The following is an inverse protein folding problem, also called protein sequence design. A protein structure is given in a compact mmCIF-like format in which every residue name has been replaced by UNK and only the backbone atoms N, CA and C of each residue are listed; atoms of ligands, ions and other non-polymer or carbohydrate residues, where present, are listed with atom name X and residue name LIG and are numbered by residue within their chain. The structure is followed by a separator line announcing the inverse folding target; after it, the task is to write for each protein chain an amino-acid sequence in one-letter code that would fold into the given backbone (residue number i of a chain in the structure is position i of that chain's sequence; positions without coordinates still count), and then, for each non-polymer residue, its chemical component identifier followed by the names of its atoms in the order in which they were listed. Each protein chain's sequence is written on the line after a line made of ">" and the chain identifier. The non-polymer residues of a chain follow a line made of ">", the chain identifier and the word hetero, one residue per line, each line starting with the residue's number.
data_IF_521897303941
#
_entry.id   IF_521897303941
#
_cell.length_a   1.000
_cell.length_b   1.000
_cell.length_c   1.000
_cell.angle_alpha   90.00
_cell.angle_beta   90.00
_cell.angle_gamma   90.00
#
_symmetry.space_group_name_H-M   'P 1'
#
loop_
_entity.id
_entity.type
_entity.pdbx_description
1 polymer ?
#
# COMPACT_ATOMS: atom_id res chain seq x y z
N UNK A 1 11.78 -21.84 19.57
CA UNK A 1 12.70 -21.84 18.17
C UNK A 1 12.76 -20.04 17.30
N UNK A 2 13.84 -19.32 17.17
CA UNK A 2 13.74 -18.02 16.29
C UNK A 2 13.71 -19.07 15.14
N UNK A 3 12.96 -19.00 14.17
CA UNK A 3 13.09 -18.85 13.06
C UNK A 3 13.85 -17.86 12.15
N UNK A 4 15.22 -17.77 12.23
CA UNK A 4 15.89 -16.48 11.53
C UNK A 4 15.60 -16.50 10.02
N UNK A 5 14.98 -15.66 9.52
CA UNK A 5 14.01 -15.25 8.12
C UNK A 5 15.43 -14.81 7.43
N UNK A 6 15.84 -15.88 6.75
CA UNK A 6 17.00 -15.13 5.85
C UNK A 6 16.81 -13.96 4.60
N UNK A 7 16.91 -12.60 5.43
CA UNK A 7 17.06 -11.44 4.48
C UNK A 7 17.76 -11.66 2.93
N UNK A 8 17.41 -12.27 1.96
CA UNK A 8 18.28 -11.72 0.72
C UNK A 8 19.01 -10.86 0.89
N UNK A 9 20.52 -10.72 1.17
CA UNK A 9 21.06 -9.32 1.04
C UNK A 9 21.13 -8.59 -0.11
N UNK A 10 21.00 -9.83 -1.41
CA UNK A 10 21.36 -9.25 -3.14
C UNK A 10 19.79 -9.75 -3.57
N UNK A 11 18.86 -8.60 -3.44
CA UNK A 11 17.80 -8.50 -4.65
C UNK A 11 18.29 -7.75 -6.02
N UNK A 12 18.11 -9.08 -6.55
CA UNK A 12 18.14 -8.75 -8.15
C UNK A 12 17.35 -7.59 -8.84
N UNK A 13 17.87 -6.52 -9.22
CA UNK A 13 16.86 -4.89 -9.38
C UNK A 13 16.48 -5.44 -10.66
N UNK A 14 14.89 -4.56 -10.83
CA UNK A 14 14.59 -5.28 -11.62
C UNK A 14 14.04 -4.07 -12.42
N UNK A 15 13.80 -3.08 -12.11
CA UNK A 15 13.87 -1.23 -13.11
C UNK A 15 15.69 -0.97 -12.73
N UNK A 16 16.20 -0.90 -13.22
CA UNK A 16 17.39 0.11 -13.19
C UNK A 16 17.03 1.20 -12.87
N UNK A 17 17.83 1.68 -11.88
CA UNK A 17 18.16 3.65 -11.34
C UNK A 17 17.57 4.47 -11.97
N UNK A 18 18.29 4.35 -13.48
CA UNK A 18 18.10 5.03 -14.64
C UNK A 18 16.88 5.42 -15.01
N UNK A 19 16.30 4.32 -14.72
CA UNK A 19 14.72 4.78 -14.80
C UNK A 19 13.84 6.00 -13.90
N UNK A 20 14.21 5.49 -13.03
CA UNK A 20 13.64 6.08 -11.60
C UNK A 20 13.13 7.64 -11.73
N UNK A 21 13.60 8.53 -13.31
CA UNK A 21 13.26 9.96 -13.06
C UNK A 21 12.53 9.97 -14.31
N UNK A 22 11.85 9.31 -14.89
CA UNK A 22 11.07 8.71 -15.95
C UNK A 22 9.92 8.12 -14.92
N UNK A 23 9.62 7.40 -14.34
CA UNK A 23 8.73 6.86 -13.79
C UNK A 23 8.03 8.30 -12.56
N UNK A 24 8.74 8.84 -12.06
CA UNK A 24 8.67 10.37 -11.15
C UNK A 24 7.49 11.09 -12.19
N UNK A 25 8.31 10.91 -13.59
CA UNK A 25 7.52 12.17 -14.85
C UNK A 25 6.05 11.52 -14.90
N UNK A 26 5.82 9.96 -15.05
CA UNK A 26 5.09 9.11 -15.79
C UNK A 26 3.90 9.39 -14.64
N UNK A 27 4.19 8.88 -13.52
CA UNK A 27 3.75 10.00 -12.23
C UNK A 27 2.77 11.19 -12.00
N UNK A 28 3.65 11.92 -12.43
CA UNK A 28 3.61 13.54 -12.07
C UNK A 28 2.43 13.77 -13.62
N UNK A 29 2.63 13.17 -14.74
CA UNK A 29 1.74 13.66 -15.73
C UNK A 29 0.48 12.83 -15.53
N UNK A 30 0.68 11.60 -15.23
CA UNK A 30 -0.75 11.29 -15.05
C UNK A 30 -1.74 11.71 -13.64
N UNK A 31 -1.04 12.20 -12.65
CA UNK A 31 -1.84 12.73 -11.73
C UNK A 31 -2.29 13.99 -12.19
N UNK A 32 -2.03 14.56 -13.18
CA UNK A 32 -2.34 16.40 -13.99
C UNK A 32 -3.46 15.68 -14.82
N UNK A 33 -3.50 14.50 -15.07
CA UNK A 33 -4.50 13.88 -15.96
C UNK A 33 -5.68 13.84 -16.03
N UNK A 34 -5.39 12.80 -14.20
CA UNK A 34 -6.39 12.19 -13.25
C UNK A 34 -7.47 13.75 -12.75
N UNK A 35 -6.46 15.03 -12.90
CA UNK A 35 -7.29 16.25 -11.80
C UNK A 35 -7.51 17.12 -13.14
N UNK A 36 -7.89 16.60 -14.16
CA UNK A 36 -7.82 17.57 -15.65
C UNK A 36 -8.96 18.28 -15.27
N UNK A 37 -10.07 18.48 -15.15
CA UNK A 37 -11.44 18.95 -14.79
C UNK A 37 -11.04 20.29 -13.68
N UNK A 38 -10.30 19.70 -12.57
CA UNK A 38 -9.93 20.89 -11.71
C UNK A 38 -8.77 21.33 -11.85
N UNK A 39 -7.89 20.86 -12.46
CA UNK A 39 -6.71 22.03 -13.64
C UNK A 39 -7.21 22.87 -14.25
N UNK A 40 -8.27 22.82 -15.17
CA UNK A 40 -9.30 23.63 -15.97
C UNK A 40 -9.94 24.41 -15.75
N UNK A 41 -10.60 24.09 -14.53
CA UNK A 41 -11.50 25.23 -13.74
C UNK A 41 -10.60 26.18 -12.83
N UNK A 42 -9.48 25.75 -12.85
CA UNK A 42 -8.72 26.84 -11.83
C UNK A 42 -7.90 27.87 -12.88
N UNK A 43 -7.91 27.69 -14.29
CA UNK A 43 -7.58 28.94 -15.22
C UNK A 43 -8.93 29.73 -15.77
N UNK A 44 -9.95 29.26 -15.50
CA UNK A 44 -11.66 29.76 -16.06
C UNK A 44 -11.35 31.34 -15.51
N UNK A 45 -11.98 32.04 -16.36
CA UNK A 45 -12.16 33.50 -16.07
C UNK A 45 -10.85 34.39 -15.70
N UNK A 46 -9.98 33.84 -15.74
CA UNK A 46 -8.42 34.40 -15.63
C UNK A 46 -7.58 35.04 -16.74
N UNK A 47 -7.54 35.92 -16.41
CA UNK A 47 -7.03 37.40 -17.57
C UNK A 47 -5.82 37.55 -17.47
N UNK A 48 -5.24 37.72 -15.95
CA UNK A 48 -3.71 38.61 -15.97
C UNK A 48 -2.46 37.70 -15.74
N UNK A 49 -1.84 37.84 -16.07
CA UNK A 49 -0.36 37.22 -16.36
C UNK A 49 0.17 36.41 -15.22
N UNK A 50 0.05 37.37 -14.07
CA UNK A 50 0.48 37.20 -12.87
C UNK A 50 -0.66 35.82 -12.09
N UNK A 51 -2.04 36.06 -12.16
CA UNK A 51 -2.72 35.07 -11.71
C UNK A 51 -2.58 33.46 -13.08
N UNK A 52 -2.62 33.98 -13.97
CA UNK A 52 -2.27 32.94 -14.67
C UNK A 52 -1.10 32.11 -14.15
N UNK A 53 0.30 32.75 -13.58
CA UNK A 53 1.56 31.77 -13.51
C UNK A 53 1.06 31.23 -12.08
N UNK A 54 0.37 32.04 -11.11
CA UNK A 54 -0.23 31.21 -10.01
C UNK A 54 -0.67 30.18 -10.16
N UNK A 55 -2.08 30.10 -10.65
CA UNK A 55 -2.65 29.18 -11.29
C UNK A 55 -1.90 27.61 -11.67
N UNK A 56 -0.65 28.20 -12.58
CA UNK A 56 0.42 27.18 -13.21
C UNK A 56 0.99 26.65 -11.98
N UNK A 57 1.34 27.68 -11.29
CA UNK A 57 2.09 26.73 -9.86
C UNK A 57 1.28 26.16 -8.81
N UNK A 58 0.07 26.77 -8.69
CA UNK A 58 -1.22 25.75 -8.11
C UNK A 58 -1.14 24.51 -8.38
N UNK A 59 -1.59 24.11 -9.84
CA UNK A 59 -1.99 23.10 -10.80
C UNK A 59 -0.74 22.04 -10.43
N UNK A 60 0.80 22.71 -10.95
CA UNK A 60 1.45 21.66 -10.57
C UNK A 60 1.77 21.10 -9.32
N UNK A 61 1.56 21.83 -8.35
CA UNK A 61 2.25 21.55 -6.66
C UNK A 61 1.05 20.82 -6.31
N UNK A 62 -0.23 20.88 -6.48
CA UNK A 62 -1.50 20.44 -5.87
C UNK A 62 -1.65 19.55 -6.62
N UNK A 63 -1.85 19.24 -7.88
CA UNK A 63 -2.67 17.95 -8.88
C UNK A 63 -1.34 17.44 -9.17
N UNK A 64 -0.24 17.88 -9.30
CA UNK A 64 0.76 16.85 -10.22
C UNK A 64 1.92 16.29 -8.64
N UNK A 65 2.53 17.23 -8.23
CA UNK A 65 3.65 16.74 -7.50
C UNK A 65 2.87 16.10 -6.04
N UNK A 66 1.83 16.83 -5.81
CA UNK A 66 1.77 16.02 -4.14
C UNK A 66 0.77 14.96 -4.46
N UNK A 67 0.37 14.65 -5.52
CA UNK A 67 -0.18 13.03 -5.35
C UNK A 67 1.21 12.22 -5.59
N UNK A 68 1.99 12.48 -6.51
CA UNK A 68 3.45 11.60 -6.30
C UNK A 68 3.78 11.47 -5.36
N UNK A 69 4.34 12.25 -4.43
CA UNK A 69 4.78 12.58 -3.28
C UNK A 69 3.76 11.59 -2.29
N UNK A 70 3.02 11.78 -2.25
CA UNK A 70 1.80 10.85 -1.56
C UNK A 70 1.89 9.39 -1.96
N UNK A 71 1.79 9.28 -3.53
CA UNK A 71 2.16 7.75 -3.56
C UNK A 71 3.30 7.18 -3.23
N UNK A 72 4.28 8.18 -3.63
CA UNK A 72 6.34 7.57 -2.61
C UNK A 72 6.05 7.09 -1.44
N UNK A 73 5.49 8.25 -0.46
CA UNK A 73 5.33 7.96 1.18
C UNK A 73 4.78 6.90 1.17
N UNK A 74 3.24 6.31 0.38
CA UNK A 74 2.75 5.46 1.08
C UNK A 74 3.08 3.65 0.82
N UNK A 75 4.19 4.30 -0.27
CA UNK A 75 4.94 3.15 -0.72
C UNK A 75 6.16 2.47 0.01
N UNK A 76 6.86 3.75 0.18
CA UNK A 76 7.40 3.83 1.58
C UNK A 76 7.12 2.71 2.71
N UNK A 77 6.17 3.83 3.43
CA UNK A 77 4.95 2.52 4.60
C UNK A 77 4.83 1.08 4.59
N UNK A 78 4.50 0.79 3.35
CA UNK A 78 4.17 -0.32 3.18
C UNK A 78 5.29 -1.39 2.76
N UNK A 79 6.55 -0.78 2.33
CA UNK A 79 7.87 -1.80 2.22
C UNK A 79 8.41 -1.51 3.56
N UNK A 80 8.43 -0.48 4.34
CA UNK A 80 8.85 -0.71 5.89
C UNK A 80 8.20 -1.49 6.58
N UNK A 81 6.88 -1.48 6.38
CA UNK A 81 6.27 -2.89 7.44
C UNK A 81 6.35 -4.34 6.93
N UNK A 82 6.41 -4.77 5.67
CA UNK A 82 7.33 -5.65 5.14
C UNK A 82 8.98 -5.91 5.70
N UNK A 83 9.34 -4.80 6.13
CA UNK A 83 10.94 -5.08 6.34
C UNK A 83 10.55 -5.44 8.10
N UNK A 84 10.01 -4.67 8.24
CA UNK A 84 9.83 -4.55 9.83
C UNK A 84 9.02 -5.99 10.27
N UNK A 85 8.59 -7.01 9.55
CA UNK A 85 7.93 -8.18 9.25
C UNK A 85 8.92 -9.48 9.36
N UNK A 86 9.84 -9.27 8.40
CA UNK A 86 11.03 -10.14 7.80
C UNK A 86 10.43 -10.82 6.77
N UNK A 87 9.84 -9.72 5.79
CA UNK A 87 9.09 -10.35 4.87
C UNK A 87 9.59 -9.47 3.26
N UNK A 88 10.75 -8.73 3.51
CA UNK A 88 11.32 -8.35 2.26
C UNK A 88 11.17 -9.78 0.85
N UNK A 89 11.19 -9.19 0.22
CA UNK A 89 11.26 -9.94 -1.39
C UNK A 89 11.77 -9.11 -2.05
N UNK A 90 11.86 -8.03 -2.59
CA UNK A 90 12.73 -6.88 -3.54
C UNK A 90 12.82 -5.66 -2.72
N UNK A 91 13.69 -5.08 -3.57
CA UNK A 91 14.72 -4.11 -3.48
C UNK A 91 13.52 -2.44 -3.04
N UNK A 92 13.88 -2.28 -2.37
CA UNK A 92 13.30 -0.77 -1.58
C UNK A 92 12.66 0.31 -2.93
N UNK A 93 13.84 0.24 -3.54
CA UNK A 93 13.55 1.69 -4.93
C UNK A 93 12.70 0.46 -6.05
N UNK A 94 12.54 -1.04 -6.20
CA UNK A 94 11.98 -1.48 -7.11
C UNK A 94 10.11 -1.56 -6.54
N UNK A 95 10.15 -1.79 -5.22
CA UNK A 95 8.92 -1.60 -4.48
C UNK A 95 7.99 -0.54 -5.03
N UNK A 96 8.71 0.39 -4.54
CA UNK A 96 8.35 1.65 -4.81
C UNK A 96 7.90 2.12 -6.14
N UNK A 97 8.89 2.20 -7.27
CA UNK A 97 9.03 2.40 -8.57
C UNK A 97 7.55 1.18 -9.23
N UNK A 98 7.48 0.12 -8.83
CA UNK A 98 6.18 -0.39 -9.21
C UNK A 98 4.86 -0.27 -8.75
N UNK A 99 4.73 0.44 -7.38
CA UNK A 99 3.78 1.24 -7.10
C UNK A 99 3.03 2.41 -7.64
N UNK A 100 4.25 3.10 -7.87
CA UNK A 100 3.81 4.29 -8.43
C UNK A 100 3.68 4.17 -10.34
N UNK A 101 3.85 2.99 -11.04
CA UNK A 101 3.84 2.99 -11.97
C UNK A 101 2.77 2.70 -11.93
N UNK A 102 1.96 0.92 -11.30
CA UNK A 102 0.66 0.86 -11.40
C UNK A 102 -0.23 1.96 -11.16
N UNK A 103 -0.20 2.41 -9.34
CA UNK A 103 -1.03 4.21 -9.74
C UNK A 103 -0.86 5.13 -10.76
N UNK A 104 -0.02 5.37 -11.48
CA UNK A 104 -0.22 6.26 -12.74
C UNK A 104 -1.23 5.69 -13.88
N UNK A 105 -1.00 4.10 -13.74
CA UNK A 105 -1.44 3.65 -14.82
C UNK A 105 -3.01 3.76 -14.48
N UNK A 106 -3.45 3.44 -12.81
CA UNK A 106 -4.68 3.74 -12.59
C UNK A 106 -5.30 5.61 -12.95
N UNK A 107 -4.11 5.99 -12.60
CA UNK A 107 -4.77 7.70 -12.60
C UNK A 107 -4.96 8.50 -13.95
N UNK A 108 -3.93 7.72 -15.27
CA UNK A 108 -4.48 8.28 -16.50
C UNK A 108 -5.17 7.26 -16.96
N UNK A 109 -5.44 6.02 -16.96
CA UNK A 109 -6.91 5.57 -17.23
C UNK A 109 -8.06 6.32 -16.70
N UNK A 110 -8.28 6.93 -15.10
CA UNK A 110 -9.31 7.81 -14.80
C UNK A 110 -9.55 9.05 -15.53
N UNK A 111 -8.31 9.51 -15.42
CA UNK A 111 -8.32 10.65 -15.81
C UNK A 111 -9.01 10.82 -17.79
N UNK A 112 -8.40 9.96 -18.55
CA UNK A 112 -9.34 9.79 -19.84
C UNK A 112 -10.60 9.67 -19.44
N UNK A 113 -11.08 8.92 -18.65
CA UNK A 113 -12.82 8.53 -18.42
C UNK A 113 -13.41 9.85 -17.59
N UNK A 114 -12.30 10.89 -17.02
CA UNK A 114 -13.19 12.00 -16.29
C UNK A 114 -12.91 13.16 -17.31
N UNK A 115 -12.35 12.97 -19.01
CA UNK A 115 -12.38 13.66 -20.06
C UNK A 115 -13.89 14.02 -20.77
N UNK A 116 -14.55 12.74 -20.48
CA UNK A 116 -15.86 12.91 -20.62
C UNK A 116 -16.96 13.70 -20.45
N UNK A 117 -16.36 14.13 -19.21
CA UNK A 117 -17.48 15.37 -18.52
C UNK A 117 -17.61 16.29 -19.09
N UNK A 118 -16.56 16.73 -20.11
CA UNK A 118 -17.23 17.71 -21.16
C UNK A 118 -18.45 17.73 -21.94
N UNK A 119 -18.57 16.23 -22.44
CA UNK A 119 -20.11 15.51 -22.94
C UNK A 119 -21.09 15.68 -21.84
N UNK A 120 -20.74 15.15 -20.90
CA UNK A 120 -21.93 15.04 -19.77
C UNK A 120 -21.28 15.24 -18.10
N UNK A 121 -21.58 16.49 -17.91
CA UNK A 121 -21.26 16.41 -16.33
C UNK A 121 -21.54 15.21 -15.44
N UNK A 122 -22.75 14.78 -15.67
CA UNK A 122 -22.78 13.44 -14.61
C UNK A 122 -21.92 12.38 -14.59
N UNK A 123 -20.99 12.69 -15.75
CA UNK A 123 -19.80 11.59 -15.22
C UNK A 123 -18.91 11.87 -14.17
N UNK A 124 -18.55 12.71 -13.98
CA UNK A 124 -18.23 13.78 -12.78
C UNK A 124 -18.28 12.87 -10.97
N UNK A 125 -19.46 12.83 -10.98
CA UNK A 125 -20.09 11.37 -9.62
C UNK A 125 -19.35 10.72 -9.00
N UNK A 126 -19.30 9.99 -10.56
CA UNK A 126 -19.17 8.55 -10.87
C UNK A 126 -17.55 8.08 -11.14
N UNK A 127 -16.87 8.99 -11.69
CA UNK A 127 -15.59 8.56 -11.61
C UNK A 127 -15.00 9.06 -10.60
N UNK A 128 -15.39 10.22 -9.79
CA UNK A 128 -14.58 10.39 -8.04
C UNK A 128 -15.09 9.65 -7.34
N UNK A 129 -16.43 8.73 -7.22
CA UNK A 129 -16.48 7.53 -6.21
C UNK A 129 -16.18 6.33 -6.74
N UNK A 130 -16.78 5.98 -7.41
CA UNK A 130 -16.61 4.64 -8.34
C UNK A 130 -15.14 4.26 -8.98
N UNK A 131 -14.93 5.01 -9.33
CA UNK A 131 -13.67 4.50 -10.22
C UNK A 131 -12.59 5.06 -9.26
N UNK A 132 -12.26 5.43 -8.07
CA UNK A 132 -11.49 5.94 -7.40
C UNK A 132 -11.49 4.28 -6.39
N UNK A 133 -13.01 3.93 -6.42
CA UNK A 133 -13.11 2.47 -5.39
C UNK A 133 -12.54 1.21 -6.28
N UNK A 134 -12.87 1.22 -7.29
CA UNK A 134 -12.62 0.01 -8.44
C UNK A 134 -11.55 -0.11 -9.30
N UNK A 135 -11.27 1.02 -9.95
CA UNK A 135 -9.87 1.06 -10.77
C UNK A 135 -8.56 1.31 -9.78
N UNK A 136 -8.47 1.90 -8.57
CA UNK A 136 -7.62 1.81 -7.80
C UNK A 136 -7.56 0.58 -7.17
N UNK A 137 -8.14 0.07 -6.28
CA UNK A 137 -8.52 -1.19 -5.61
C UNK A 137 -7.97 -2.19 -6.54
N UNK A 138 -8.65 -2.25 -7.82
CA UNK A 138 -8.59 -3.37 -8.79
C UNK A 138 -6.52 -3.06 -9.50
N UNK A 139 -6.65 -2.07 -9.75
CA UNK A 139 -4.79 -2.06 -9.45
C UNK A 139 -3.74 -2.45 -8.37
N UNK A 140 -4.33 -2.14 -7.70
CA UNK A 140 -3.71 -2.31 -5.98
C UNK A 140 -3.52 -4.03 -6.25
N UNK A 141 -5.09 -4.87 -6.64
CA UNK A 141 -4.91 -5.99 -6.76
C UNK A 141 -4.20 -6.63 -8.06
N UNK A 142 -4.42 -6.74 -8.93
CA UNK A 142 -3.25 -6.53 -10.28
C UNK A 142 -1.74 -6.75 -10.05
N UNK A 143 -1.48 -5.20 -8.86
CA UNK A 143 -0.29 -5.33 -8.43
C UNK A 143 0.38 -6.49 -7.64
N UNK A 144 -0.52 -6.18 -6.70
CA UNK A 144 -0.05 -7.86 -5.84
C UNK A 144 0.14 -8.98 -6.51
N UNK A 145 -0.82 -9.33 -7.21
CA UNK A 145 -1.40 -10.94 -7.60
C UNK A 145 -0.31 -11.01 -8.86
N UNK A 146 -0.16 -10.36 -9.88
CA UNK A 146 0.71 -9.97 -11.39
C UNK A 146 1.85 -10.28 -11.25
N UNK A 147 2.65 -8.85 -9.78
CA UNK A 147 4.26 -8.99 -10.00
C UNK A 147 4.57 -9.32 -8.67
N UNK A 148 4.03 -9.10 -7.68
CA UNK A 148 4.42 -9.06 -6.31
C UNK A 148 4.24 -10.66 -5.61
N UNK A 149 3.21 -11.47 -5.84
CA UNK A 149 2.67 -12.74 -5.05
C UNK A 149 3.99 -13.30 -5.86
N UNK A 150 4.13 -13.17 -7.20
CA UNK A 150 5.47 -14.33 -7.38
C UNK A 150 7.01 -14.09 -7.40
N UNK A 151 7.25 -13.27 -6.60
CA UNK A 151 8.52 -13.04 -5.97
C UNK A 151 8.54 -13.50 -4.18
N UNK A 152 7.33 -13.74 -3.58
CA UNK A 152 7.49 -14.67 -2.28
C UNK A 152 6.85 -15.53 -2.46
N UNK A 153 7.64 -16.00 -1.02
CA UNK A 153 7.05 -17.47 -0.86
C UNK A 153 5.19 -17.24 -0.05
N UNK A 154 4.74 -18.42 0.29
CA UNK A 154 3.41 -18.45 0.83
C UNK A 154 3.17 -17.83 1.91
N UNK A 155 4.28 -18.06 2.89
CA UNK A 155 4.20 -17.23 4.45
C UNK A 155 4.47 -15.69 4.15
N UNK A 156 5.29 -15.24 3.09
CA UNK A 156 5.02 -14.05 2.80
C UNK A 156 4.03 -13.35 2.19
N UNK A 157 3.72 -14.27 1.06
CA UNK A 157 1.99 -13.75 0.45
C UNK A 157 0.79 -13.64 1.51
N UNK A 158 0.80 -14.14 2.13
CA UNK A 158 -0.14 -13.90 3.96
C UNK A 158 0.08 -13.18 4.49
N UNK A 159 1.29 -12.77 5.30
CA UNK A 159 1.92 -11.54 5.86
C UNK A 159 1.58 -10.64 4.90
N UNK A 160 2.50 -9.94 4.04
CA UNK A 160 2.42 -9.06 3.25
C UNK A 160 0.56 -8.45 2.52
N UNK A 161 0.05 -9.35 2.30
CA UNK A 161 -1.27 -9.07 1.67
C UNK A 161 -2.07 -8.34 2.77
N UNK A 162 -2.41 -9.34 3.70
CA UNK A 162 -3.04 -9.01 4.94
C UNK A 162 -2.50 -7.81 5.73
N UNK A 163 -0.93 -7.23 5.68
CA UNK A 163 -0.80 -6.08 6.16
C UNK A 163 -1.36 -4.58 5.70
N UNK A 164 -0.66 -4.91 4.19
CA UNK A 164 -1.55 -4.12 3.12
C UNK A 164 -2.32 -3.61 2.61
N UNK A 165 -3.05 -5.07 2.39
CA UNK A 165 -4.79 -4.74 2.13
C UNK A 165 -5.56 -4.02 3.07
N UNK A 166 -4.89 -4.14 4.82
CA UNK A 166 -6.00 -3.96 5.72
C UNK A 166 -5.13 -2.40 5.66
N UNK A 167 -4.11 -1.36 5.93
CA UNK A 167 -3.70 -0.68 5.64
C UNK A 167 -4.30 0.54 4.08
N UNK A 168 -4.48 0.07 3.20
CA UNK A 168 -5.34 0.08 1.78
C UNK A 168 -6.27 0.50 2.11
N UNK A 169 -7.18 -0.48 2.54
CA UNK A 169 -8.73 -0.84 2.62
C UNK A 169 -9.37 0.46 3.98
N UNK A 170 -8.14 0.34 4.53
CA UNK A 170 -8.78 1.17 5.71
C UNK A 170 -8.52 3.05 5.15
N UNK A 171 -7.13 3.17 5.31
CA UNK A 171 -7.20 4.17 4.17
C UNK A 171 -8.11 4.69 3.08
N UNK A 172 -8.36 3.97 2.20
CA UNK A 172 -9.20 4.13 0.98
C UNK A 172 -10.80 4.19 1.51
N UNK A 173 -11.17 3.32 2.53
CA UNK A 173 -12.50 3.09 2.86
C UNK A 173 -12.91 4.33 3.74
N UNK A 174 -11.83 4.74 4.92
CA UNK A 174 -11.91 6.42 5.25
C UNK A 174 -12.40 7.25 4.57
N UNK A 175 -11.78 7.54 3.55
CA UNK A 175 -11.79 8.64 2.66
C UNK A 175 -12.66 8.59 1.57
N UNK A 176 -13.81 7.31 1.52
CA UNK A 176 -14.67 6.96 0.76
C UNK A 176 -15.63 6.82 1.50
N UNK A 177 -15.35 6.92 2.91
CA UNK A 177 -16.96 6.66 3.60
C UNK A 177 -17.19 8.17 4.33
N UNK A 178 -15.86 8.74 4.19
CA UNK A 178 -16.22 10.02 4.71
C UNK A 178 -16.69 11.23 3.52
N UNK A 179 -16.26 11.00 2.39
CA UNK A 179 -16.88 11.47 1.07
C UNK A 179 -18.25 10.95 1.00
N UNK A 180 -18.55 9.70 0.55
CA UNK A 180 -19.55 9.12 0.57
C UNK A 180 -20.84 10.09 1.42
N UNK A 181 -20.62 9.30 2.84
CA UNK A 181 -22.24 9.48 3.72
C UNK A 181 -21.98 11.68 3.83
N UNK A 182 -20.82 12.12 3.35
CA UNK A 182 -20.92 13.34 3.60
C UNK A 182 -22.04 13.72 2.21
N UNK A 183 -21.90 13.59 0.86
CA UNK A 183 -22.74 13.82 -0.16
C UNK A 183 -24.37 13.45 0.19
N UNK A 184 -24.29 12.56 0.50
CA UNK A 184 -25.55 11.49 1.19
C UNK A 184 -26.22 12.54 2.09
N UNK A 185 -25.54 13.13 3.52
CA UNK A 185 -26.15 13.83 4.34
C UNK A 185 -26.63 15.22 3.35
N UNK A 186 -25.90 15.70 2.76
CA UNK A 186 -25.92 17.06 1.89
C UNK A 186 -26.76 16.83 1.30
N UNK A 187 -26.89 15.79 0.44
CA UNK A 187 -28.47 15.34 -0.19
C UNK A 187 -29.51 15.24 0.26
N UNK A 188 -30.10 14.59 1.17
CA UNK A 188 -31.18 14.28 1.95
C UNK A 188 -31.46 15.66 3.16
N UNK A 189 -30.81 15.71 3.60
CA UNK A 189 -30.97 17.46 4.27
C UNK A 189 -30.31 18.83 3.49
N UNK A 190 -31.49 19.25 3.48
CA UNK A 190 -31.62 20.69 2.76
C UNK A 190 -31.18 21.39 3.71
N UNK A 191 -31.45 21.55 4.85
CA UNK A 191 -31.10 22.74 6.26
C UNK A 191 -29.55 22.73 6.06
N UNK A 192 -29.05 21.66 6.16
CA UNK A 192 -27.15 21.33 6.47
C UNK A 192 -26.48 21.32 5.43
N UNK A 193 -27.32 21.42 3.62
CA UNK A 193 -26.81 21.37 2.82
C UNK A 193 -26.48 22.81 2.24
N UNK A 194 -28.10 23.68 2.68
CA UNK A 194 -27.78 25.11 2.34
C UNK A 194 -27.05 26.19 2.70
N UNK A 195 -26.74 25.81 4.58
CA UNK A 195 -25.34 26.11 5.35
C UNK A 195 -24.24 25.98 4.84
N UNK A 196 -23.73 24.96 4.32
CA UNK A 196 -22.68 23.84 4.09
C UNK A 196 -22.42 24.96 2.68
N UNK A 197 -22.99 25.00 1.72
CA UNK A 197 -22.99 25.69 0.28
C UNK A 197 -22.42 27.11 0.80
N UNK A 198 -23.48 27.73 1.53
CA UNK A 198 -22.86 28.95 2.19
C UNK A 198 -21.86 29.40 2.70
N UNK A 199 -21.50 28.34 3.36
CA UNK A 199 -20.01 28.44 4.07
C UNK A 199 -18.94 28.64 3.16
N UNK A 200 -19.35 27.33 2.20
CA UNK A 200 -18.03 27.38 0.80
C UNK A 200 -18.25 28.12 -0.18
N UNK A 201 -19.50 28.98 -0.38
CA UNK A 201 -19.06 30.15 -1.32
C UNK A 201 -18.68 31.25 -0.66
N UNK A 202 -18.87 31.27 0.89
CA UNK A 202 -18.36 32.60 1.28
C UNK A 202 -16.82 32.38 1.75
N UNK A 203 -16.45 31.48 2.00
CA UNK A 203 -15.06 31.19 2.17
C UNK A 203 -14.23 30.99 1.22
N UNK A 204 -14.73 30.17 0.13
CA UNK A 204 -13.74 29.38 -0.49
C UNK A 204 -14.36 29.91 -2.12
N UNK A 205 -14.97 30.65 -2.39
CA UNK A 205 -15.69 31.53 -3.82
C UNK A 205 -16.42 30.08 -4.72
N UNK A 206 -16.43 28.47 -3.74
CA UNK A 206 -16.88 27.26 -5.18
C UNK A 206 -17.85 27.16 -4.59
N UNK A 207 -19.41 27.46 -5.94
CA UNK A 207 -20.36 27.18 -5.49
C UNK A 207 -20.62 25.55 -5.63
N UNK A 208 -20.88 24.44 -4.85
CA UNK A 208 -20.91 23.32 -5.09
C UNK A 208 -22.08 22.95 -5.32
N UNK A 209 -22.46 22.10 -6.64
CA UNK A 209 -23.45 21.65 -6.45
C UNK A 209 -23.76 20.23 -6.35
N UNK A 210 -24.51 19.97 -5.55
CA UNK A 210 -24.85 18.42 -4.90
C UNK A 210 -26.19 17.68 -5.56
N UNK A 211 -26.39 17.14 -7.13
CA UNK A 211 -27.18 16.38 -7.66
C UNK A 211 -27.49 15.22 -6.57
N UNK A 212 -28.65 14.15 -7.61
CA UNK A 212 -28.99 13.39 -6.78
C UNK A 212 -28.13 11.99 -7.65
N UNK A 213 -27.16 12.43 -8.78
CA UNK A 213 -26.18 12.10 -8.92
C UNK A 213 -24.80 11.13 -8.40
N UNK A 214 -24.54 12.36 -7.35
CA UNK A 214 -23.34 12.23 -6.04
C UNK A 214 -24.17 11.24 -5.10
N UNK A 215 -25.33 11.42 -4.63
CA UNK A 215 -26.02 10.54 -3.56
C UNK A 215 -25.96 8.87 -4.13
N UNK A 216 -26.40 8.97 -5.33
CA UNK A 216 -26.32 7.46 -5.71
C UNK A 216 -24.98 7.20 -5.79
N UNK A 217 -24.34 7.75 -6.88
CA UNK A 217 -22.33 7.12 -6.96
C UNK A 217 -21.88 6.93 -5.17
N UNK A 218 -22.54 7.72 -4.12
CA UNK A 218 -21.69 7.41 -3.41
C UNK A 218 -22.33 5.74 -2.08
N UNK A 219 -23.83 5.86 -2.72
CA UNK A 219 -24.49 4.70 -1.95
C UNK A 219 -23.86 3.52 -2.79
N UNK A 220 -23.49 3.57 -4.19
CA UNK A 220 -23.09 2.81 -4.90
C UNK A 220 -21.27 2.40 -4.29
N UNK A 221 -20.40 3.23 -4.05
CA UNK A 221 -18.99 3.38 -3.70
C UNK A 221 -19.22 2.62 -1.91
N UNK A 222 -19.53 3.14 -1.46
CA UNK A 222 -20.11 2.63 -0.21
C UNK A 222 -20.19 0.97 -0.06
N UNK A 223 -21.13 0.36 -1.20
CA UNK A 223 -21.66 -1.01 -1.61
C UNK A 223 -20.29 -1.68 -1.75
N UNK A 224 -19.41 -0.89 -2.91
CA UNK A 224 -18.52 -1.36 -3.42
C UNK A 224 -17.19 -1.97 -2.20
N UNK A 225 -17.56 -0.43 -1.64
CA UNK A 225 -16.85 -0.71 -0.24
C UNK A 225 -16.83 -2.17 0.46
N UNK A 226 -17.46 -2.33 0.87
CA UNK A 226 -17.95 -3.40 1.49
C UNK A 226 -17.82 -4.97 0.36
N UNK A 227 -18.01 -5.18 -0.09
CA UNK A 227 -17.99 -5.97 -1.31
C UNK A 227 -15.78 -6.20 -1.46
N UNK A 228 -15.05 -4.73 -1.15
CA UNK A 228 -13.48 -5.38 -1.50
C UNK A 228 -13.62 -5.39 0.02
N UNK A 229 -13.59 -5.29 0.95
CA UNK A 229 -13.21 -5.49 2.35
C UNK A 229 -13.47 -7.08 2.35
N UNK A 230 -14.74 -7.53 2.30
CA UNK A 230 -15.00 -9.01 2.00
C UNK A 230 -14.22 -9.73 1.21
N UNK A 231 -13.64 -9.62 0.16
CA UNK A 231 -12.97 -10.14 -0.88
C UNK A 231 -11.64 -10.45 -0.26
N UNK A 232 -11.27 -8.99 0.41
CA UNK A 232 -9.80 -9.00 0.99
C UNK A 232 -9.72 -9.94 2.40
N UNK A 233 -10.39 -10.11 2.67
CA UNK A 233 -10.98 -11.28 4.37
C UNK A 233 -10.94 -12.47 3.75
N UNK A 234 -11.22 -13.01 3.07
CA UNK A 234 -11.76 -14.31 1.98
C UNK A 234 -10.29 -14.58 0.90
N UNK A 235 -9.39 -13.45 0.86
CA UNK A 235 -8.33 -13.95 -0.11
C UNK A 235 -7.24 -13.76 1.08
N UNK A 236 -7.09 -12.97 2.45
CA UNK A 236 -6.26 -13.52 3.45
C UNK A 236 -6.52 -14.64 4.10
N UNK A 237 -8.20 -15.19 4.23
CA UNK A 237 -8.19 -17.22 4.68
C UNK A 237 -7.84 -17.45 3.67
N UNK A 238 -7.79 -17.53 2.30
CA UNK A 238 -6.94 -18.50 1.17
C UNK A 238 -5.97 -18.72 1.52
N UNK A 239 -5.15 -17.04 1.47
CA UNK A 239 -3.55 -17.02 1.49
C UNK A 239 -2.80 -17.52 3.15
N UNK A 240 -3.50 -17.32 3.93
CA UNK A 240 -3.20 -17.81 5.23
C UNK A 240 -3.56 -19.88 5.24
N UNK A 241 -4.47 -19.79 4.91
CA UNK A 241 -4.67 -21.58 4.60
C UNK A 241 -3.26 -21.98 4.07
N UNK A 242 -2.62 -21.26 2.61
CA UNK A 242 -1.74 -22.12 1.97
C UNK A 242 -0.27 -21.68 2.84
N UNK A 243 -0.01 -20.67 3.52
CA UNK A 243 0.70 -20.64 4.80
C UNK A 243 1.22 -21.09 5.51
N UNK A 244 0.15 -21.87 6.08
CA UNK A 244 0.25 -22.76 7.38
C UNK A 244 0.59 -24.21 6.94
N UNK A 245 0.11 -24.51 5.50
CA UNK A 245 0.60 -26.02 4.81
C UNK A 245 1.91 -25.86 3.90
N UNK A 246 2.77 -24.54 4.47
CA UNK A 246 4.14 -24.29 3.74
C UNK A 246 5.15 -25.15 4.52
N UNK A 247 6.11 -25.75 3.76
CA UNK A 247 7.22 -26.34 4.70
C UNK A 247 8.01 -25.62 3.93
N UNK A 248 9.13 -24.77 4.50
CA UNK A 248 10.38 -23.87 3.81
C UNK A 248 11.23 -25.24 3.55
N UNK A 249 11.62 -24.61 1.80
CA UNK A 249 12.82 -25.28 1.28
C UNK A 249 13.58 -25.44 2.50
N UNK A 250 14.65 -26.65 2.51
CA UNK A 250 15.66 -26.96 3.43
C UNK A 250 16.63 -26.19 2.85
N UNK A 251 17.40 -25.65 3.70
CA UNK A 251 18.32 -24.49 3.70
C UNK A 251 19.24 -25.58 2.98
N UNK A 252 19.62 -24.47 1.92
CA UNK A 252 21.23 -24.62 0.84
C UNK A 252 22.10 -25.11 1.78
N UNK A 253 22.15 -26.53 1.86
CA UNK A 253 23.36 -26.99 2.51
C UNK A 253 24.99 -26.02 1.61
N UNK A 254 25.75 -25.08 2.92
CA UNK A 254 26.73 -24.29 2.20
C UNK A 254 27.43 -25.77 1.32
N UNK A 255 28.33 -24.95 0.73
CA UNK A 255 29.61 -25.81 -0.21
C UNK A 255 30.50 -26.20 0.93
N UNK A 256 30.42 -25.85 1.82
CA UNK A 256 31.69 -26.19 2.66
C UNK A 256 30.90 -27.17 4.36
N UNK A 257 29.52 -27.62 4.18
CA UNK A 257 28.94 -28.79 4.36
C UNK A 257 29.12 -30.29 3.35
N UNK A 258 29.88 -30.29 2.93
CA UNK A 258 30.23 -31.54 2.51
C UNK A 258 31.55 -32.10 3.07
N UNK A 259 31.37 -32.49 4.12
CA UNK A 259 32.27 -33.05 5.15
C UNK A 259 31.90 -33.99 5.85
N UNK A 260 31.77 -34.89 5.06
CA UNK A 260 30.86 -36.23 5.75
C UNK A 260 31.35 -37.29 4.89
N UNK A 261 32.63 -38.09 4.92
CA UNK A 261 32.97 -39.86 3.93
C UNK A 261 32.96 -40.37 5.76
N UNK A 262 32.00 -41.33 5.31
CA UNK A 262 31.71 -42.32 7.15
C UNK A 262 32.38 -43.61 6.68
N UNK A 263 33.20 -43.98 7.62
CA UNK A 263 33.41 -45.11 7.94
C UNK A 263 34.99 -45.53 8.73
N UNK A 264 34.58 -45.68 10.42
CA UNK A 264 35.77 -46.54 10.83
C UNK A 264 35.79 -46.34 12.07
N UNK A 265 35.43 -47.33 13.48
CA UNK A 265 36.20 -46.72 14.71
C UNK A 265 37.81 -46.67 15.44
N UNK A 266 37.63 -46.13 15.67
CA UNK A 266 38.89 -45.46 16.99
C UNK A 266 39.53 -44.52 17.40
N UNK A 267 39.49 -44.48 18.55
CA UNK A 267 40.54 -43.57 19.02
C UNK A 267 39.89 -41.57 18.86
N UNK A 268 39.83 -41.68 20.69
CA UNK A 268 40.17 -40.70 21.81
C UNK A 268 39.97 -38.80 21.05
N UNK A 269 38.83 -37.99 21.82
CA UNK A 269 39.05 -37.20 21.81
C UNK A 269 40.27 -36.52 22.88
N UNK A 270 40.71 -35.32 22.13
CA UNK A 270 42.66 -34.92 22.38
C UNK A 270 42.59 -33.98 23.19
N UNK A 271 41.29 -33.44 24.02
CA UNK A 271 41.35 -32.35 24.62
C UNK A 271 40.36 -32.02 26.35
N UNK A 272 40.32 -33.78 26.54
CA UNK A 272 40.18 -33.89 27.65
C UNK A 272 41.10 -34.41 28.62
N UNK A 273 42.31 -33.96 29.19
CA UNK A 273 42.79 -34.08 30.29
C UNK A 273 44.15 -32.57 30.70
N UNK A 274 42.96 -31.97 31.42
CA UNK A 274 44.28 -30.86 32.77
C UNK A 274 43.18 -30.58 33.67
N UNK A 275 43.01 -31.12 34.84
CA UNK A 275 42.35 -29.80 35.49
C UNK A 275 41.19 -30.44 36.59
N UNK A 276 41.60 -31.36 37.47
CA UNK A 276 40.84 -31.66 38.59
C UNK A 276 39.34 -31.93 38.77
N UNK A 277 38.90 -32.95 39.55
CA UNK A 277 37.86 -33.28 40.20
C UNK A 277 38.63 -33.04 41.68
N UNK A 278 37.24 -33.24 43.14
CA UNK A 278 36.18 -33.79 43.21
C UNK A 278 34.92 -33.19 44.39
N UNK A 279 34.05 -34.14 44.03
CA UNK A 279 33.50 -34.37 45.43
C UNK A 279 31.82 -33.19 45.39
N UNK A 280 30.67 -34.05 45.70
CA UNK A 280 29.84 -33.68 46.20
C UNK A 280 28.18 -33.74 46.06
N UNK A 281 27.38 -34.57 46.47
CA UNK A 281 26.62 -35.20 46.77
C UNK A 281 25.26 -33.81 46.19
N UNK A 282 23.72 -33.84 45.67
CA UNK A 282 22.52 -34.02 45.90
C UNK A 282 21.84 -33.11 46.43
N UNK A 283 20.37 -33.06 45.68
CA UNK A 283 18.96 -32.17 45.61
C UNK A 283 19.05 -31.08 46.49
N UNK A 284 18.13 -29.85 46.55
CA UNK A 284 16.86 -29.99 46.20
C UNK A 284 16.22 -28.60 45.65
N UNK A 285 15.19 -28.39 45.36
CA UNK A 285 14.09 -27.75 45.01
C UNK A 285 14.26 -25.89 44.55
N UNK A 286 13.49 -25.61 44.03
CA UNK A 286 12.68 -24.47 43.52
C UNK A 286 12.99 -23.03 43.92
N UNK A 287 13.53 -22.06 43.35
CA UNK A 287 13.11 -21.19 43.53
C UNK A 287 12.50 -19.71 42.31
N UNK A 288 11.38 -19.44 41.95
CA UNK A 288 10.81 -18.61 40.88
C UNK A 288 12.24 -17.16 41.48
N UNK A 289 12.19 -16.44 40.94
CA UNK A 289 11.51 -14.98 40.47
C UNK A 289 12.64 -13.88 39.55
N UNK A 290 11.20 -13.04 38.84
CA UNK A 290 11.78 -12.25 38.07
C UNK A 290 12.36 -12.17 36.53
N UNK A 291 12.42 -11.14 35.97
CA UNK A 291 11.24 -9.82 35.07
C UNK A 291 11.19 -10.39 34.33
N UNK A 292 10.42 -10.06 33.24
CA UNK A 292 9.93 -8.61 32.73
C UNK A 292 10.55 -7.68 32.58
N UNK A 293 10.81 -7.80 30.40
CA UNK A 293 11.14 -6.70 29.64
C UNK A 293 10.20 -6.29 28.69
N UNK A 294 9.41 -5.15 29.17
CA UNK A 294 8.27 -4.65 28.80
C UNK A 294 8.78 -2.97 28.10
N UNK A 295 8.33 -2.87 26.43
CA UNK A 295 8.18 -1.84 26.08
C UNK A 295 9.73 -0.97 25.38
#
# INVERSE_FOLDING_TARGET
>A
MQVQVRIRKNFKTLIPDKWGGAIWALMFVASLVRNVVSVIDLFTGLSGAAEITIAVIEAVLGYGVLPAVVCYLFSLILVTMSARRGCVFCRRNDFVYICMLFTSAAYFVMGIIECFCFLDPAVLPYTTMLLNMTVLTGTYCAMYFVVFRRMMDPRQQYVNFSAWASVYLFLQGLMTAFSAVSYIILFYDSSVSEMVMDILETYYGAPVTIDEGWAIASIIALCLLAAWVIAAIAVSAVLGKKAKNYVPPAPERSPFDQGGGNGGNDGGSPFEEFGGAPDGQVSDKDDKVFEEFDL
#
